data_IF_676251332758
#
_entry.id   IF_676251332758
#
_cell.length_a   1.000
_cell.length_b   1.000
_cell.length_c   1.000
_cell.angle_alpha   90.00
_cell.angle_beta   90.00
_cell.angle_gamma   90.00
#
_symmetry.space_group_name_H-M   'P 1'
#
loop_
_entity.id
_entity.type
_entity.pdbx_description
1 polymer ?
#
# COMPACT_ATOMS: atom_id res chain seq x y z
N UNK A 1 16.90 14.82 -16.41
CA UNK A 1 18.06 15.91 -16.74
C UNK A 1 17.39 16.61 -16.08
N UNK A 2 18.26 17.83 -14.88
CA UNK A 2 18.20 18.22 -13.59
C UNK A 2 18.57 20.17 -14.33
N UNK A 3 19.50 19.94 -15.01
CA UNK A 3 19.62 21.27 -15.76
C UNK A 3 20.27 20.97 -16.94
N UNK A 4 20.25 21.95 -18.03
CA UNK A 4 20.50 22.23 -19.35
C UNK A 4 19.67 23.32 -20.15
N UNK A 5 19.62 23.11 -21.41
CA UNK A 5 18.75 23.65 -22.03
C UNK A 5 17.26 24.03 -21.64
N UNK A 6 16.85 24.55 -21.63
CA UNK A 6 15.28 23.98 -21.15
C UNK A 6 14.19 23.71 -22.35
N UNK A 7 14.43 24.33 -23.46
CA UNK A 7 13.62 23.53 -24.50
C UNK A 7 14.24 21.93 -24.45
N UNK A 8 15.77 21.80 -24.50
CA UNK A 8 16.45 20.08 -24.98
C UNK A 8 15.78 19.46 -23.63
N UNK A 9 15.65 19.75 -22.30
CA UNK A 9 15.11 19.30 -21.35
C UNK A 9 13.75 18.69 -21.38
N UNK A 10 12.71 19.95 -21.62
CA UNK A 10 11.55 19.75 -21.82
C UNK A 10 11.01 18.98 -23.39
N UNK A 11 11.86 18.82 -24.23
CA UNK A 11 11.85 18.43 -25.36
C UNK A 11 11.87 16.60 -25.23
N UNK A 12 12.69 16.21 -24.08
CA UNK A 12 13.11 15.32 -24.00
C UNK A 12 12.31 14.24 -22.93
N UNK A 13 11.77 15.36 -21.79
CA UNK A 13 10.55 14.37 -21.35
C UNK A 13 9.41 14.51 -21.78
N UNK A 14 9.20 15.36 -22.69
CA UNK A 14 7.88 15.10 -23.64
C UNK A 14 7.70 13.83 -24.42
N UNK A 15 9.43 13.20 -24.84
CA UNK A 15 9.35 12.26 -25.12
C UNK A 15 9.37 11.03 -24.89
N UNK A 16 10.11 11.14 -23.18
CA UNK A 16 10.28 9.89 -22.59
C UNK A 16 8.67 9.76 -22.08
N UNK A 17 7.90 10.49 -21.64
CA UNK A 17 6.70 10.61 -21.53
C UNK A 17 5.65 9.95 -22.33
N UNK A 18 5.81 10.05 -23.48
CA UNK A 18 5.40 9.63 -25.09
C UNK A 18 5.28 8.22 -24.65
N UNK A 19 6.97 7.79 -24.82
CA UNK A 19 7.26 6.24 -25.02
C UNK A 19 7.03 5.29 -24.31
N UNK A 20 7.01 6.02 -22.82
CA UNK A 20 6.58 5.38 -21.40
C UNK A 20 5.05 4.93 -21.35
N UNK A 21 4.23 5.90 -22.19
CA UNK A 21 3.00 5.62 -21.95
C UNK A 21 2.29 4.58 -23.45
N UNK A 22 3.26 5.16 -24.31
CA UNK A 22 3.02 3.86 -25.43
C UNK A 22 3.33 2.24 -25.11
N UNK A 23 4.82 2.29 -24.50
CA UNK A 23 4.99 0.92 -24.10
C UNK A 23 4.37 0.20 -22.78
N UNK A 24 3.81 1.39 -21.92
CA UNK A 24 3.30 0.70 -20.59
C UNK A 24 2.89 -0.87 -20.52
N UNK A 25 1.93 -1.25 -21.40
CA UNK A 25 1.22 -1.88 -21.13
C UNK A 25 1.97 -2.68 -21.36
N UNK A 26 3.14 -3.39 -22.40
CA UNK A 26 3.49 -4.31 -22.29
C UNK A 26 4.99 -4.50 -21.99
N UNK A 27 5.01 -3.50 -20.93
CA UNK A 27 6.66 -3.59 -20.03
C UNK A 27 5.65 -3.59 -18.69
N UNK A 28 4.51 -3.41 -18.31
CA UNK A 28 3.81 -3.67 -16.62
C UNK A 28 4.50 -5.04 -16.09
N UNK A 29 3.87 -6.28 -16.89
CA UNK A 29 5.09 -7.49 -16.50
C UNK A 29 5.80 -7.69 -15.78
N UNK A 30 6.84 -6.74 -16.66
CA UNK A 30 8.43 -6.96 -16.59
C UNK A 30 8.50 -6.40 -15.08
N UNK A 31 8.09 -4.99 -14.88
CA UNK A 31 7.88 -3.82 -13.68
C UNK A 31 7.30 -4.35 -12.64
N UNK A 32 6.33 -5.42 -12.70
CA UNK A 32 6.20 -6.10 -11.57
C UNK A 32 6.85 -7.33 -11.07
N UNK A 33 7.39 -7.81 -11.89
CA UNK A 33 8.42 -9.09 -11.92
C UNK A 33 9.68 -8.41 -10.60
N UNK A 34 10.12 -7.13 -11.56
CA UNK A 34 10.85 -6.66 -10.84
C UNK A 34 10.82 -5.92 -9.88
N UNK A 35 9.84 -5.67 -9.84
CA UNK A 35 9.49 -5.42 -8.04
C UNK A 35 9.17 -6.20 -7.12
N UNK A 36 8.58 -7.43 -7.56
CA UNK A 36 8.67 -8.76 -6.71
C UNK A 36 9.70 -9.05 -6.20
N UNK A 37 11.27 -8.67 -6.98
CA UNK A 37 11.95 -9.68 -6.69
C UNK A 37 12.95 -8.65 -6.17
N UNK A 38 12.69 -7.07 -5.73
CA UNK A 38 13.34 -6.65 -4.79
C UNK A 38 12.81 -6.17 -3.56
N UNK A 39 11.70 -6.39 -3.79
CA UNK A 39 10.79 -6.95 -2.27
C UNK A 39 11.67 -8.05 -1.51
N UNK A 40 10.97 -8.78 -2.12
CA UNK A 40 11.88 -10.42 -1.68
C UNK A 40 13.44 -10.15 -1.33
N UNK A 41 14.42 -9.06 -2.22
CA UNK A 41 15.78 -9.10 -1.04
C UNK A 41 15.82 -8.34 -0.83
N UNK A 42 15.39 -6.88 -0.25
CA UNK A 42 15.40 -5.89 0.68
C UNK A 42 14.35 -5.85 2.08
N UNK A 43 13.06 -7.10 1.69
CA UNK A 43 11.94 -7.09 2.71
C UNK A 43 11.23 -6.05 2.62
N UNK A 44 10.09 -5.76 3.94
CA UNK A 44 9.56 -4.64 4.50
C UNK A 44 10.22 -3.73 4.88
N UNK A 45 10.04 -2.86 4.93
CA UNK A 45 10.49 -1.58 5.55
C UNK A 45 9.85 -1.42 6.89
N UNK A 46 8.67 -1.30 6.75
CA UNK A 46 7.48 -1.35 8.02
C UNK A 46 8.02 -2.72 9.45
N UNK A 47 8.41 -3.77 8.91
CA UNK A 47 8.97 -4.77 9.91
C UNK A 47 10.12 -5.10 10.08
N UNK A 48 11.30 -4.05 9.61
CA UNK A 48 12.67 -4.78 9.74
C UNK A 48 13.49 -3.00 10.52
N UNK A 49 14.15 -3.92 11.57
CA UNK A 49 14.88 -2.82 12.56
C UNK A 49 15.68 -1.47 11.71
N UNK A 50 16.85 -2.39 11.20
CA UNK A 50 17.34 -1.58 9.92
C UNK A 50 16.72 -1.40 8.73
N UNK A 51 15.42 -0.94 8.05
CA UNK A 51 15.13 -1.00 6.85
C UNK A 51 15.96 -0.47 5.96
N UNK A 52 16.29 -0.62 4.57
CA UNK A 52 16.34 0.21 3.64
C UNK A 52 15.08 1.31 3.04
N UNK A 53 15.76 2.27 3.34
CA UNK A 53 14.59 3.52 2.93
C UNK A 53 14.40 4.05 1.85
N UNK A 54 14.99 3.10 0.78
CA UNK A 54 15.13 3.01 -0.55
C UNK A 54 14.47 2.14 -1.41
N UNK A 55 15.22 1.17 -1.05
CA UNK A 55 14.96 -0.38 -1.80
C UNK A 55 13.85 -1.16 -1.12
N UNK A 56 13.52 -1.08 -0.19
CA UNK A 56 12.32 -2.16 0.72
C UNK A 56 11.05 -1.86 0.24
N UNK A 57 10.41 -2.81 0.03
CA UNK A 57 8.67 -2.64 0.21
C UNK A 57 8.48 -1.69 0.76
N UNK A 58 7.58 -0.61 0.88
CA UNK A 58 7.38 0.69 1.38
C UNK A 58 8.51 1.59 1.13
N UNK A 59 9.76 1.56 0.52
CA UNK A 59 10.60 2.67 0.46
C UNK A 59 10.37 3.95 -0.67
N UNK A 60 10.93 4.57 -0.91
CA UNK A 60 11.45 5.55 -1.50
C UNK A 60 10.71 5.13 -3.55
N UNK A 61 11.78 4.40 -3.51
CA UNK A 61 11.60 3.49 -5.10
C UNK A 61 10.23 3.25 -5.64
N UNK A 62 9.13 2.84 -4.24
CA UNK A 62 8.24 2.31 -4.56
C UNK A 62 7.10 3.22 -4.93
N UNK A 63 7.34 4.78 -4.35
CA UNK A 63 6.71 6.34 -4.80
C UNK A 63 7.20 6.38 -5.90
N UNK A 64 8.00 5.83 -6.70
CA UNK A 64 8.65 6.62 -7.96
C UNK A 64 8.38 4.97 -8.74
N UNK A 65 8.00 4.28 -8.62
CA UNK A 65 7.02 3.56 -9.36
C UNK A 65 5.50 3.56 -9.44
N UNK A 66 5.12 4.36 -8.25
CA UNK A 66 3.48 4.44 -8.32
C UNK A 66 2.88 5.74 -8.97
N UNK A 67 4.21 6.71 -8.56
CA UNK A 67 4.15 7.44 -9.87
C UNK A 67 4.56 7.22 -11.49
N UNK A 68 5.29 6.74 -12.23
CA UNK A 68 5.62 5.90 -12.94
C UNK A 68 3.97 5.12 -13.33
N UNK A 69 3.79 4.25 -12.83
CA UNK A 69 2.08 3.81 -13.25
C UNK A 69 0.73 5.09 -13.31
N UNK A 70 1.16 5.65 -12.70
CA UNK A 70 0.14 7.07 -12.95
C UNK A 70 0.66 7.62 -14.72
N UNK A 71 2.17 8.05 -14.53
CA UNK A 71 2.28 9.06 -15.67
C UNK A 71 1.98 7.80 -17.02
N UNK A 72 1.94 6.74 -16.70
CA UNK A 72 1.60 5.40 -18.06
C UNK A 72 0.08 5.76 -18.35
N UNK A 73 -0.46 6.30 -17.33
CA UNK A 73 -2.02 6.41 -17.20
C UNK A 73 -2.87 5.29 -16.93
N UNK A 74 -2.24 4.26 -16.53
CA UNK A 74 -2.57 2.71 -16.44
C UNK A 74 -3.63 2.87 -15.08
N UNK A 75 -3.25 3.66 -14.49
CA UNK A 75 -4.42 3.74 -12.93
C UNK A 75 -4.02 5.46 -12.18
N UNK A 76 -4.65 6.26 -11.26
CA UNK A 76 -4.31 6.84 -10.83
C UNK A 76 -3.71 6.20 -9.54
N UNK A 77 -3.00 7.39 -9.05
CA UNK A 77 -2.23 7.19 -7.51
C UNK A 77 -2.81 7.76 -6.63
N UNK A 78 -3.16 7.15 -5.37
CA UNK A 78 -3.15 7.85 -3.89
C UNK A 78 -2.86 8.63 -3.48
N UNK A 79 -3.37 10.48 -3.44
CA UNK A 79 -2.24 11.47 -2.89
C UNK A 79 -2.24 12.02 -1.20
N UNK A 80 -2.11 13.13 -0.72
CA UNK A 80 -2.74 13.68 0.56
C UNK A 80 -1.27 12.28 1.32
N UNK A 81 -1.88 11.58 2.41
CA UNK A 81 -0.69 10.80 3.24
C UNK A 81 0.10 10.37 2.83
N UNK A 82 -0.03 9.64 1.44
CA UNK A 82 1.40 8.68 0.47
C UNK A 82 1.94 9.52 0.16
N UNK A 83 1.46 11.14 0.19
CA UNK A 83 2.64 12.03 -0.32
C UNK A 83 3.63 12.71 0.92
N UNK A 84 2.94 12.58 1.71
CA UNK A 84 3.67 12.89 3.09
C UNK A 84 4.22 11.95 4.09
N UNK A 85 3.69 10.51 3.62
CA UNK A 85 4.85 9.38 3.95
C UNK A 85 5.79 9.43 2.87
N UNK A 86 5.97 9.97 2.20
CA UNK A 86 7.24 9.79 1.22
C UNK A 86 7.91 10.99 1.54
N UNK A 87 7.58 12.53 1.95
CA UNK A 87 8.32 13.44 2.13
C UNK A 87 9.06 13.07 3.85
N UNK A 88 8.34 12.55 4.87
CA UNK A 88 9.14 12.00 5.66
C UNK A 88 10.24 11.02 6.05
N UNK A 89 9.58 9.95 4.61
CA UNK A 89 10.86 8.90 4.24
C UNK A 89 12.18 9.38 3.37
N UNK A 90 11.65 10.94 3.17
CA UNK A 90 13.20 11.62 2.22
C UNK A 90 14.16 12.48 3.75
N UNK A 91 13.13 12.67 4.31
CA UNK A 91 13.68 13.73 5.51
C UNK A 91 14.90 12.59 6.73
N UNK A 92 13.73 11.27 6.93
CA UNK A 92 14.99 10.50 6.99
C UNK A 92 16.13 9.85 6.53
N UNK A 93 16.45 9.79 5.24
CA UNK A 93 17.09 9.19 4.58
C UNK A 93 18.18 10.42 4.97
N UNK A 94 17.61 12.14 4.13
CA UNK A 94 18.59 12.96 4.02
C UNK A 94 19.27 12.91 5.82
N UNK A 95 18.60 13.35 6.20
CA UNK A 95 19.41 13.19 7.97
C UNK A 95 20.20 12.11 8.31
N UNK A 96 20.20 10.71 7.95
CA UNK A 96 20.58 9.91 7.56
C UNK A 96 22.34 10.31 7.19
N UNK A 97 21.77 10.55 6.23
CA UNK A 97 23.35 10.92 5.20
C UNK A 97 24.27 12.25 5.56
N UNK A 98 23.89 12.76 6.18
CA UNK A 98 23.91 14.17 6.96
C UNK A 98 24.73 13.63 8.25
N UNK A 99 24.11 12.67 9.14
CA UNK A 99 24.43 12.03 10.19
C UNK A 99 25.90 11.43 9.78
N UNK A 100 25.68 10.61 8.68
CA UNK A 100 27.02 9.39 8.46
C UNK A 100 27.59 10.05 7.55
N UNK A 101 27.81 11.41 6.78
CA UNK A 101 28.52 11.92 5.77
C UNK A 101 28.40 11.14 4.77
N UNK A 102 27.97 9.82 4.62
CA UNK A 102 27.81 8.79 3.62
C UNK A 102 26.58 8.93 2.51
N UNK A 103 26.39 8.73 1.44
CA UNK A 103 25.49 8.52 1.10
C UNK A 103 24.83 6.86 0.73
N UNK A 104 24.28 6.46 1.78
CA UNK A 104 23.65 5.45 2.26
C UNK A 104 22.04 5.49 2.46
N UNK A 105 21.61 4.70 2.22
CA UNK A 105 20.08 4.84 2.55
C UNK A 105 19.21 3.27 3.39
N UNK A 106 20.24 2.59 3.67
CA UNK A 106 19.88 1.75 5.22
C UNK A 106 19.99 2.29 6.13
N UNK A 107 19.35 2.55 7.47
CA UNK A 107 19.48 3.15 8.66
C UNK A 107 19.68 1.74 9.59
N UNK A 108 21.01 2.27 10.27
CA UNK A 108 21.38 1.42 10.77
C UNK A 108 21.27 1.46 12.05
N UNK A 109 21.44 0.32 13.38
CA UNK A 109 20.88 0.45 14.92
C UNK A 109 22.16 1.79 14.96
N UNK A 110 23.39 1.64 14.96
CA UNK A 110 24.16 2.92 15.45
C UNK A 110 23.79 4.08 14.69
N UNK A 111 22.67 4.64 13.94
CA UNK A 111 22.75 6.03 13.15
C UNK A 111 21.29 6.49 14.13
N UNK A 112 20.21 5.26 14.58
CA UNK A 112 18.71 5.86 14.86
C UNK A 112 18.85 7.20 16.21
N UNK A 113 19.72 6.85 17.13
CA UNK A 113 19.61 8.28 18.21
C UNK A 113 20.02 9.36 17.37
N UNK A 114 21.07 9.41 16.72
CA UNK A 114 21.36 10.81 16.03
C UNK A 114 20.61 11.07 15.14
N UNK A 115 19.74 10.26 14.14
CA UNK A 115 19.25 10.64 13.01
C UNK A 115 17.50 11.20 13.77
N UNK A 116 16.74 10.89 14.62
CA UNK A 116 16.04 10.92 15.73
C UNK A 116 16.38 12.25 16.21
N UNK A 117 17.41 12.33 16.96
CA UNK A 117 17.71 13.34 17.81
C UNK A 117 17.73 15.25 16.19
N UNK A 118 18.07 14.41 15.30
CA UNK A 118 18.48 15.64 13.78
C UNK A 118 16.75 16.28 13.55
N UNK A 119 16.16 15.16 13.31
CA UNK A 119 14.70 15.25 13.11
C UNK A 119 13.92 15.92 14.25
N UNK A 120 14.54 15.68 15.15
CA UNK A 120 13.98 16.20 16.62
C UNK A 120 12.78 15.28 16.84
N UNK A 121 12.70 13.92 16.86
CA UNK A 121 11.86 12.94 17.73
C UNK A 121 12.30 12.90 19.20
N UNK A 122 11.64 12.24 20.45
CA UNK A 122 11.90 12.10 21.25
C UNK A 122 12.61 11.15 21.51
N UNK A 123 13.06 10.08 20.72
CA UNK A 123 13.89 8.68 21.03
C UNK A 123 13.75 8.20 19.58
N UNK A 124 14.56 6.72 19.25
CA UNK A 124 14.86 6.23 18.77
C UNK A 124 13.60 5.39 18.13
N UNK A 125 12.95 5.05 19.38
CA UNK A 125 11.15 4.02 19.26
C UNK A 125 10.77 5.17 18.41
N UNK A 126 9.79 6.73 18.45
CA UNK A 126 9.03 7.28 18.09
C UNK A 126 9.66 7.54 16.33
N UNK A 127 11.12 7.61 15.94
CA UNK A 127 11.27 7.67 14.69
C UNK A 127 10.96 6.40 14.03
N UNK A 128 11.66 4.93 14.26
CA UNK A 128 11.09 3.86 14.04
C UNK A 128 9.36 3.71 13.93
N UNK A 129 8.76 4.36 14.84
CA UNK A 129 7.26 4.37 14.87
C UNK A 129 6.68 4.99 13.33
N UNK A 130 7.86 6.18 12.96
CA UNK A 130 7.01 7.17 12.36
C UNK A 130 7.64 5.92 10.75
N UNK A 131 8.80 5.86 11.01
CA UNK A 131 9.37 4.98 9.67
C UNK A 131 8.51 4.23 9.10
N UNK A 132 8.05 3.34 10.02
CA UNK A 132 7.16 1.55 10.12
C UNK A 132 5.65 2.17 8.99
N UNK A 133 5.24 3.50 10.29
CA UNK A 133 4.41 4.03 9.39
C UNK A 133 4.07 4.19 7.61
N UNK A 134 4.98 5.39 8.24
CA UNK A 134 5.53 5.72 6.12
C UNK A 134 5.36 5.04 5.22
N UNK A 135 6.56 4.00 5.72
CA UNK A 135 6.91 2.19 5.04
C UNK A 135 5.35 1.40 4.70
N UNK A 136 4.19 1.55 5.63
CA UNK A 136 2.86 0.71 5.36
C UNK A 136 1.83 1.60 4.73
N UNK A 137 1.94 2.60 4.71
CA UNK A 137 1.56 3.79 3.48
C UNK A 137 2.11 3.98 2.34
N UNK A 138 2.96 3.83 1.76
CA UNK A 138 3.79 3.63 0.42
C UNK A 138 3.26 2.45 0.39
N UNK A 139 3.73 0.59 1.06
CA UNK A 139 3.25 0.06 0.89
C UNK A 139 1.88 -0.62 0.09
N UNK A 140 1.04 -0.34 0.87
CA UNK A 140 -0.72 -0.48 0.40
C UNK A 140 -0.98 0.60 -0.49
N UNK A 141 -0.59 1.60 -0.60
CA UNK A 141 -0.64 2.37 -1.76
C UNK A 141 -0.50 1.71 -3.28
N UNK A 142 1.21 1.39 -2.95
CA UNK A 142 1.88 0.38 -4.19
C UNK A 142 1.05 -0.51 -4.61
N UNK A 143 0.41 -1.32 -3.91
CA UNK A 143 -0.09 -3.13 -4.02
C UNK A 143 -1.41 -2.16 -4.47
N UNK A 144 -2.23 -1.38 -3.84
CA UNK A 144 -3.52 -1.33 -4.48
C UNK A 144 -3.37 -0.15 -5.93
N UNK A 145 -2.69 0.08 -5.95
CA UNK A 145 -2.05 0.88 -7.78
C UNK A 145 -1.86 -0.04 -8.57
N UNK A 146 -1.02 -0.86 -8.07
CA UNK A 146 -0.44 -2.09 -9.18
C UNK A 146 -1.55 -3.46 -9.25
N UNK A 147 -2.75 -3.59 -8.29
CA UNK A 147 -3.66 -4.74 -8.66
C UNK A 147 -4.37 -3.96 -9.92
N UNK A 148 -4.79 -2.50 -9.54
CA UNK A 148 -5.26 -1.76 -10.46
C UNK A 148 -5.10 -1.19 -11.29
N UNK A 149 -3.71 -1.34 -11.92
CA UNK A 149 -3.07 -1.13 -13.18
C UNK A 149 -3.52 -2.73 -13.97
N UNK A 150 -3.16 -3.91 -13.35
CA UNK A 150 -3.28 -5.07 -13.65
C UNK A 150 -4.64 -5.52 -13.83
N UNK A 151 -5.76 -4.68 -13.35
CA UNK A 151 -7.03 -4.99 -13.80
C UNK A 151 -8.02 -4.32 -14.74
N UNK A 152 -7.27 -3.02 -15.51
CA UNK A 152 -7.18 -2.11 -16.04
C UNK A 152 -6.79 -2.91 -17.45
N UNK A 153 -5.22 -3.85 -17.21
CA UNK A 153 -4.77 -3.84 -18.57
C UNK A 153 -5.83 -5.68 -18.70
N UNK A 154 -6.13 -6.16 -18.16
CA UNK A 154 -7.25 -8.03 -18.42
C UNK A 154 -8.46 -7.25 -18.89
N UNK A 155 -9.23 -5.91 -18.52
CA UNK A 155 -10.23 -5.45 -18.74
C UNK A 155 -10.65 -5.52 -20.25
N UNK A 156 -9.51 -5.07 -20.61
CA UNK A 156 -9.12 -4.35 -22.10
C UNK A 156 -8.85 -5.54 -23.01
N UNK A 157 -8.14 -6.92 -22.28
CA UNK A 157 -8.10 -7.60 -23.33
C UNK A 157 -9.09 -8.77 -23.58
N UNK A 158 -9.75 -9.03 -22.75
CA UNK A 158 -11.13 -9.35 -22.43
C UNK A 158 -12.12 -8.43 -23.49
N UNK A 159 -12.14 -7.93 -24.36
CA UNK A 159 -12.98 -7.07 -24.94
C UNK A 159 -13.85 -7.63 -26.25
N UNK A 160 -14.50 -8.79 -25.71
CA UNK A 160 -15.37 -9.38 -27.26
C UNK A 160 -17.17 -9.41 -26.57
N UNK A 161 -17.44 -8.55 -26.35
CA UNK A 161 -18.76 -7.96 -25.51
C UNK A 161 -18.80 -7.46 -24.11
N UNK A 162 -20.23 -6.82 -23.87
CA UNK A 162 -20.07 -6.45 -22.68
C UNK A 162 -20.45 -7.50 -21.25
N UNK A 163 -19.42 -7.86 -21.14
CA UNK A 163 -19.31 -8.87 -20.05
C UNK A 163 -19.36 -7.50 -18.34
N UNK A 164 -19.90 -7.64 -17.47
CA UNK A 164 -20.31 -7.20 -16.43
C UNK A 164 -19.29 -8.06 -16.14
N UNK A 165 -17.95 -7.84 -14.93
CA UNK A 165 -17.65 -8.71 -14.00
C UNK A 165 -18.29 -9.38 -13.03
N UNK A 166 -18.54 -10.45 -13.54
CA UNK A 166 -19.33 -11.25 -12.47
C UNK A 166 -18.95 -10.76 -10.93
N UNK A 167 -19.63 -10.88 -9.98
CA UNK A 167 -19.89 -11.14 -8.50
C UNK A 167 -19.71 -12.31 -8.32
N UNK A 168 -18.79 -12.65 -7.42
CA UNK A 168 -18.81 -14.22 -7.32
C UNK A 168 -18.79 -13.96 -5.65
N UNK A 169 -20.39 -14.76 -5.16
CA UNK A 169 -20.77 -14.66 -3.18
C UNK A 169 -19.05 -15.09 -2.56
N UNK A 170 -18.59 -14.91 -1.45
CA UNK A 170 -17.94 -15.18 -0.80
C UNK A 170 -18.81 -15.28 0.64
N UNK A 171 -20.13 -15.05 1.08
CA UNK A 171 -20.39 -15.26 2.06
C UNK A 171 -20.85 -13.89 2.46
N UNK A 172 -21.50 -13.74 3.86
CA UNK A 172 -22.23 -12.98 4.45
C UNK A 172 -22.23 -11.13 3.64
N UNK A 173 -22.87 -11.59 2.31
CA UNK A 173 -22.87 -10.26 1.67
C UNK A 173 -21.98 -9.76 1.09
N UNK A 174 -20.66 -10.45 1.15
CA UNK A 174 -19.12 -10.06 0.62
C UNK A 174 -19.27 -10.69 -0.79
N UNK A 175 -18.63 -10.22 -1.38
CA UNK A 175 -18.35 -10.50 -3.26
C UNK A 175 -16.95 -10.37 -3.38
N UNK A 176 -16.88 -11.57 -4.72
CA UNK A 176 -15.21 -11.00 -5.13
C UNK A 176 -15.45 -10.27 -6.58
N UNK A 177 -14.99 -9.19 -6.57
CA UNK A 177 -14.89 -8.61 -7.79
C UNK A 177 -13.68 -8.19 -8.23
N UNK A 178 -13.66 -8.46 -9.54
CA UNK A 178 -11.82 -7.54 -10.14
C UNK A 178 -11.08 -8.02 -8.86
N UNK A 179 -10.49 -8.92 -8.31
CA UNK A 179 -9.59 -9.81 -7.60
C UNK A 179 -10.03 -8.75 -6.28
N UNK A 180 -10.82 -8.13 -5.97
CA UNK A 180 -10.94 -7.17 -4.88
C UNK A 180 -12.50 -8.05 -3.56
N UNK A 181 -12.45 -8.21 -2.59
CA UNK A 181 -13.76 -8.46 -1.88
C UNK A 181 -14.06 -6.89 -1.48
N UNK A 182 -15.88 -7.20 -1.87
CA UNK A 182 -16.27 -5.81 -1.88
C UNK A 182 -17.38 -6.65 -1.14
N UNK A 183 -18.69 -5.80 -0.44
CA UNK A 183 -19.56 -5.94 0.39
C UNK A 183 -20.93 -4.91 -0.21
N UNK A 184 -21.75 -5.95 -0.66
CA UNK A 184 -22.38 -5.80 -1.82
C UNK A 184 -23.85 -5.13 -0.93
N UNK A 185 -24.22 -4.94 -0.15
CA UNK A 185 -24.85 -3.62 0.62
C UNK A 185 -24.56 -3.87 2.27
N UNK A 186 -24.36 -2.04 2.81
CA UNK A 186 -24.01 -1.70 3.85
C UNK A 186 -25.47 -1.58 4.66
N UNK A 187 -25.66 -2.99 5.64
CA UNK A 187 -26.41 -3.47 6.39
C UNK A 187 -26.38 -2.01 7.40
N UNK A 188 -27.20 -1.62 8.06
CA UNK A 188 -27.50 -1.30 9.47
C UNK A 188 -26.30 -1.29 10.74
N UNK A 189 -26.18 -0.47 11.41
CA UNK A 189 -24.93 -0.41 12.20
C UNK A 189 -24.94 -1.87 12.94
N UNK A 190 -24.01 -2.22 12.23
CA UNK A 190 -23.24 -3.69 12.94
C UNK A 190 -21.53 -3.44 13.08
N UNK A 191 -21.53 -3.40 14.54
CA UNK A 191 -20.53 -3.07 15.02
C UNK A 191 -19.14 -4.50 14.91
N UNK A 192 -20.32 -5.49 14.45
CA UNK A 192 -19.22 -7.02 14.08
C UNK A 192 -18.91 -7.37 12.99
N UNK A 193 -19.59 -6.00 11.93
CA UNK A 193 -20.08 -6.73 10.56
C UNK A 193 -18.29 -6.35 9.87
N UNK A 194 -17.33 -5.39 10.25
CA UNK A 194 -16.27 -5.32 10.37
C UNK A 194 -15.03 -6.13 10.19
N UNK A 195 -15.09 -7.38 11.45
CA UNK A 195 -14.76 -8.42 11.69
C UNK A 195 -15.31 -9.76 10.90
N UNK A 196 -16.90 -9.45 10.49
CA UNK A 196 -16.84 -10.50 9.96
C UNK A 196 -16.44 -10.36 8.07
N UNK A 197 -16.45 -9.36 7.91
CA UNK A 197 -16.25 -9.14 6.45
C UNK A 197 -14.60 -9.52 6.48
N UNK A 198 -13.71 -9.31 7.05
CA UNK A 198 -12.12 -9.21 7.50
C UNK A 198 -12.05 -10.79 7.18
N UNK A 199 -12.98 -11.83 8.32
CA UNK A 199 -12.58 -12.97 7.92
C UNK A 199 -12.88 -13.81 6.63
N UNK A 200 -14.11 -13.30 5.24
CA UNK A 200 -14.42 -14.14 4.64
C UNK A 200 -13.28 -13.32 3.64
N UNK A 201 -13.01 -12.55 3.50
CA UNK A 201 -11.99 -12.09 2.67
C UNK A 201 -10.37 -13.00 2.83
N UNK A 202 -10.10 -13.12 4.08
CA UNK A 202 -8.92 -13.64 4.80
C UNK A 202 -8.74 -14.71 3.92
N UNK A 203 -10.19 -15.93 4.34
CA UNK A 203 -9.82 -16.69 3.90
C UNK A 203 -10.25 -17.04 2.17
N UNK A 204 -10.58 -15.56 1.63
CA UNK A 204 -10.40 -15.98 0.03
C UNK A 204 -8.60 -15.75 -0.37
N UNK A 205 -7.89 -15.03 0.46
CA UNK A 205 -6.87 -14.35 0.20
C UNK A 205 -6.78 -12.81 -0.69
N UNK A 206 -8.16 -12.16 -0.53
CA UNK A 206 -8.53 -10.86 -1.32
C UNK A 206 -8.49 -9.46 -0.69
N UNK A 207 -7.95 -8.54 -0.89
CA UNK A 207 -7.97 -7.02 -0.24
C UNK A 207 -9.38 -6.89 -0.69
N UNK A 208 -9.41 -5.95 0.72
CA UNK A 208 -10.91 -5.02 0.75
C UNK A 208 -11.08 -3.92 -0.24
N UNK A 209 -11.61 -3.82 -0.79
CA UNK A 209 -11.84 -2.51 -2.06
C UNK A 209 -12.10 -1.24 -0.52
N UNK A 210 -10.98 -0.03 -1.67
CA UNK A 210 -11.50 1.12 -0.62
C UNK A 210 -12.44 1.26 -0.28
N UNK A 211 -13.90 1.26 -1.49
CA UNK A 211 -15.09 1.97 -0.67
C UNK A 211 -15.96 0.68 0.18
N UNK A 212 -15.34 -0.34 0.25
CA UNK A 212 -15.69 -1.18 1.31
C UNK A 212 -15.21 -0.91 2.94
N UNK A 213 -13.86 -0.34 2.55
CA UNK A 213 -12.72 -0.13 3.66
C UNK A 213 -13.64 0.65 4.25
N UNK A 214 -14.10 1.86 3.42
CA UNK A 214 -14.65 3.48 3.85
C UNK A 214 -15.71 3.08 4.46
N UNK A 215 -16.78 2.43 3.86
CA UNK A 215 -18.19 2.01 4.60
C UNK A 215 -17.88 1.35 5.94
N UNK A 216 -16.61 0.32 6.41
CA UNK A 216 -16.22 -0.43 7.35
C UNK A 216 -15.99 0.56 8.53
N UNK A 217 -15.14 1.60 8.03
CA UNK A 217 -14.42 2.67 8.75
C UNK A 217 -15.91 3.88 9.40
N UNK A 218 -16.89 3.64 8.78
CA UNK A 218 -18.20 4.31 9.23
C UNK A 218 -19.08 3.52 10.18
N UNK A 219 -18.22 2.37 11.00
CA UNK A 219 -19.91 1.54 11.32
C UNK A 219 -19.32 1.95 12.61
N UNK A 220 -20.33 1.82 14.06
CA UNK A 220 -19.75 1.72 14.84
C UNK A 220 -18.46 1.37 15.63
N UNK A 221 -17.77 1.15 16.83
CA UNK A 221 -17.35 0.44 17.47
C UNK A 221 -17.64 -0.69 17.97
N UNK A 222 -17.09 -1.75 18.60
CA UNK A 222 -17.58 -2.70 19.27
C UNK A 222 -17.45 -2.82 20.59
N UNK A 223 -18.59 -2.94 21.33
CA UNK A 223 -18.85 -2.71 22.43
C UNK A 223 -17.88 -3.15 23.57
N UNK A 224 -17.82 -2.37 24.74
CA UNK A 224 -16.57 -3.07 25.70
C UNK A 224 -17.90 -3.66 27.31
N UNK A 225 -17.20 -5.32 27.16
CA UNK A 225 -16.66 -5.84 26.97
C UNK A 225 -17.08 -6.51 25.22
N UNK A 226 -16.33 -7.55 24.92
CA UNK A 226 -16.28 -7.42 23.15
C UNK A 226 -17.69 -8.44 23.33
N UNK A 227 -18.80 -9.21 22.58
CA UNK A 227 -19.73 -9.80 22.06
C UNK A 227 -18.49 -11.14 22.03
N UNK A 228 -19.03 -12.17 22.14
CA UNK A 228 -18.33 -13.80 22.14
C UNK A 228 -18.45 -14.10 20.50
N UNK A 229 -19.28 -13.35 19.25
CA UNK A 229 -19.40 -13.69 18.16
C UNK A 229 -18.33 -12.68 17.53
N UNK A 230 -17.82 -11.51 18.34
CA UNK A 230 -17.27 -10.66 18.05
C UNK A 230 -15.33 -11.13 18.38
N UNK A 231 -15.11 -11.77 19.70
CA UNK A 231 -14.24 -12.86 20.05
C UNK A 231 -13.94 -13.81 18.82
N UNK A 232 -14.56 -14.42 18.62
CA UNK A 232 -14.99 -16.01 17.84
C UNK A 232 -13.85 -15.64 16.05
N UNK A 233 -14.54 -14.45 15.42
CA UNK A 233 -14.62 -14.02 14.51
C UNK A 233 -12.99 -13.37 14.77
N UNK A 234 -12.50 -12.91 15.51
CA UNK A 234 -11.07 -12.04 15.77
C UNK A 234 -10.02 -13.45 15.96
N UNK A 235 -10.70 -14.36 16.68
CA UNK A 235 -9.82 -15.65 16.46
C UNK A 235 -9.88 -16.15 15.46
N UNK A 236 -10.69 -16.55 14.57
CA UNK A 236 -10.95 -16.93 13.30
C UNK A 236 -10.43 -16.35 12.16
N UNK A 237 -10.57 -14.86 12.54
CA UNK A 237 -9.23 -13.65 11.45
C UNK A 237 -8.19 -14.05 11.64
N UNK A 238 -6.84 -14.03 13.05
CA UNK A 238 -6.23 -14.43 13.37
C UNK A 238 -5.95 -16.19 12.98
N UNK A 239 -6.49 -17.02 12.30
CA UNK A 239 -6.37 -18.59 11.81
C UNK A 239 -6.06 -18.35 10.48
N UNK A 240 -6.40 -17.57 9.61
CA UNK A 240 -6.69 -17.86 8.13
C UNK A 240 -5.42 -18.09 7.52
N UNK A 241 -4.11 -17.85 8.43
CA UNK A 241 -2.68 -17.86 8.03
C UNK A 241 -1.97 -16.62 6.29
N UNK A 242 -1.92 -17.00 5.31
CA UNK A 242 -1.41 -16.20 4.47
C UNK A 242 -2.51 -15.51 3.88
N UNK A 243 -3.60 -15.57 4.29
CA UNK A 243 -4.53 -14.16 3.68
C UNK A 243 -5.02 -13.32 4.86
N UNK A 244 -4.07 -13.44 6.15
CA UNK A 244 -4.07 -11.98 7.20
C UNK A 244 -3.25 -11.39 6.40
N UNK A 245 -1.97 -10.99 6.07
CA UNK A 245 -1.31 -10.18 5.88
C UNK A 245 -2.27 -9.34 4.81
N UNK A 246 -2.31 -10.09 3.37
CA UNK A 246 -3.15 -9.09 2.66
C UNK A 246 -4.14 -8.20 3.02
N UNK A 247 -5.11 -8.92 4.09
CA UNK A 247 -6.00 -8.09 4.75
C UNK A 247 -6.28 -7.28 5.75
N UNK A 248 -5.15 -7.09 6.47
CA UNK A 248 -4.24 -6.83 7.32
C UNK A 248 -3.60 -5.09 7.17
N UNK A 249 -3.58 -5.54 5.99
CA UNK A 249 -3.04 -3.98 6.09
C UNK A 249 -4.27 -2.95 5.31
N UNK A 250 -4.63 -3.13 4.69
CA UNK A 250 -5.92 -2.61 4.28
C UNK A 250 -6.78 -2.35 5.83
N UNK A 251 -7.11 -3.10 6.47
CA UNK A 251 -7.95 -2.54 7.77
C UNK A 251 -6.70 -1.85 8.86
N UNK A 252 -5.67 -1.64 8.56
CA UNK A 252 -4.99 -0.61 9.29
C UNK A 252 -5.03 0.44 8.66
N UNK A 253 -4.77 0.86 7.66
CA UNK A 253 -4.94 1.83 6.92
C UNK A 253 -6.33 2.76 6.97
N UNK A 254 -7.48 1.95 7.06
CA UNK A 254 -8.11 2.49 7.64
C UNK A 254 -8.34 2.62 9.00
N UNK A 255 -8.09 2.30 9.88
CA UNK A 255 -7.37 2.29 11.16
C UNK A 255 -8.46 1.91 11.68
N UNK A 256 -9.20 0.56 11.22
CA UNK A 256 -10.00 -0.37 11.83
C UNK A 256 -9.38 -1.41 12.84
N UNK A 257 -8.09 -1.29 12.72
CA UNK A 257 -7.39 -2.09 13.80
C UNK A 257 -7.10 -1.68 14.96
N UNK A 258 -7.05 -0.85 14.70
CA UNK A 258 -6.50 0.44 16.62
C UNK A 258 -7.99 0.20 17.31
N UNK A 259 -8.84 0.11 16.49
CA UNK A 259 -10.33 -0.01 17.09
C UNK A 259 -10.68 -1.10 18.14
N UNK A 260 -9.88 -1.73 17.73
CA UNK A 260 -9.83 -3.35 18.20
C UNK A 260 -8.98 -3.84 18.59
#
# INVERSE_FOLDING_TARGET
AVAGDVELVAGVRSTLAHDWRAGARKRLPQLMTGLAARHTRHGDLAQTIEPDLKEAHGGLRDMTVLRALAAAWLTDRPHGEVDTAYEQLLDVRDALQVVTGRGRDRLGREDHDAVAALLGYADADDLLTMVSRSGRTVAYALDATARRAGQSQRARTLRVGPRRSALVALGYGVFEHDGEAVLGTTPAADPVLPLRVAVVAARAALPLAPATLANLAALPDLPDPWPSAARELFTDLLATGDGLPVMWAGLTQARLVHRW
#
